data_IF_419172733552
#
_entry.id   IF_419172733552
#
_cell.length_a   1.000
_cell.length_b   1.000
_cell.length_c   1.000
_cell.angle_alpha   90.00
_cell.angle_beta   90.00
_cell.angle_gamma   90.00
#
_symmetry.space_group_name_H-M   'P 1'
#
loop_
_entity.id
_entity.type
_entity.pdbx_description
1 polymer ?
#
# COMPACT_ATOMS: atom_id res chain seq x y z
N UNK A 1 -11.59 50.23 -14.13
CA UNK A 1 -9.88 50.18 -13.63
C UNK A 1 -9.53 49.30 -12.35
N UNK A 2 -8.78 48.23 -12.45
CA UNK A 2 -7.88 47.47 -12.83
C UNK A 2 -7.60 47.26 -10.74
N UNK A 3 -7.76 46.54 -10.74
CA UNK A 3 -6.68 45.25 -10.72
C UNK A 3 -5.96 44.88 -9.35
N UNK A 4 -6.27 44.14 -8.51
CA UNK A 4 -4.84 43.17 -7.85
C UNK A 4 -5.68 41.50 -7.35
N UNK A 5 -5.62 40.88 -8.69
CA UNK A 5 -5.37 39.56 -7.90
C UNK A 5 -4.50 38.98 -6.77
N UNK A 6 -4.77 38.34 -5.95
CA UNK A 6 -3.80 38.07 -4.46
C UNK A 6 -2.93 36.61 -5.57
N UNK A 7 -2.07 36.86 -5.61
CA UNK A 7 -0.83 35.99 -5.90
C UNK A 7 -0.95 34.53 -4.60
N UNK A 8 -1.91 33.75 -4.86
CA UNK A 8 -1.49 32.05 -3.75
C UNK A 8 0.27 31.89 -4.56
N UNK A 9 0.54 32.00 -2.97
CA UNK A 9 1.79 31.11 -2.78
C UNK A 9 2.13 29.86 -3.20
N UNK A 10 2.66 29.86 -4.77
CA UNK A 10 3.01 28.05 -4.92
C UNK A 10 4.19 27.50 -3.72
N UNK A 11 3.84 27.09 -2.57
CA UNK A 11 4.44 25.91 -2.45
C UNK A 11 4.92 25.52 -2.69
N UNK A 12 6.46 25.44 -3.22
CA UNK A 12 7.63 24.66 -3.89
C UNK A 12 7.21 23.39 -3.19
N UNK A 13 6.86 22.02 -3.78
CA UNK A 13 6.66 21.07 -3.36
C UNK A 13 8.13 20.24 -2.80
N UNK A 14 7.92 19.94 -1.81
CA UNK A 14 9.29 19.24 -0.99
C UNK A 14 10.05 18.32 -2.24
N UNK A 15 11.12 18.83 -2.45
CA UNK A 15 11.94 17.54 -3.79
C UNK A 15 11.46 16.19 -3.22
N UNK A 16 11.47 15.30 -4.11
CA UNK A 16 11.02 13.79 -4.24
C UNK A 16 12.39 13.19 -3.61
N UNK A 17 12.92 13.30 -2.19
CA UNK A 17 14.02 12.46 -1.60
C UNK A 17 14.11 11.08 -2.21
N UNK A 18 14.96 10.82 -2.98
CA UNK A 18 15.36 9.64 -3.62
C UNK A 18 15.27 8.68 -2.33
N UNK A 19 15.91 8.82 -1.28
CA UNK A 19 16.03 8.15 -0.13
C UNK A 19 14.81 7.60 0.46
N UNK A 20 13.72 8.55 0.20
CA UNK A 20 12.26 8.06 0.62
C UNK A 20 11.78 7.16 -0.25
N UNK A 21 12.02 7.46 -1.72
CA UNK A 21 11.07 6.52 -3.04
C UNK A 21 12.32 5.24 -2.69
N UNK A 22 13.87 4.75 -2.64
CA UNK A 22 14.18 3.98 -1.99
C UNK A 22 13.43 3.30 -1.10
N UNK A 23 13.36 4.37 -0.46
CA UNK A 23 12.67 2.86 1.23
C UNK A 23 10.87 2.85 1.05
N UNK A 24 10.16 3.55 0.60
CA UNK A 24 9.21 2.96 -0.40
C UNK A 24 9.76 1.72 -1.47
N UNK A 25 10.61 1.91 -2.12
CA UNK A 25 10.34 0.75 -3.05
C UNK A 25 11.08 -0.67 -1.90
N UNK A 26 12.04 -0.92 -1.02
CA UNK A 26 11.80 -1.82 -0.54
C UNK A 26 10.74 -2.19 0.51
N UNK A 27 10.05 -1.28 1.12
CA UNK A 27 8.85 -1.33 1.60
C UNK A 27 7.81 -2.48 0.87
N UNK A 28 7.61 -2.00 -0.41
CA UNK A 28 6.90 -2.52 -1.64
C UNK A 28 7.20 -3.73 -1.73
N UNK A 29 9.10 -4.67 -1.66
CA UNK A 29 9.88 -5.47 -1.99
C UNK A 29 9.53 -6.50 -0.99
N UNK A 30 9.39 -6.14 0.25
CA UNK A 30 8.83 -6.89 1.79
C UNK A 30 7.38 -7.14 1.82
N UNK A 31 6.45 -6.02 1.31
CA UNK A 31 5.51 -6.52 0.97
C UNK A 31 5.28 -7.66 0.29
N UNK A 32 5.71 -7.29 -1.23
CA UNK A 32 5.54 -8.60 -2.42
C UNK A 32 5.97 -10.01 -2.44
N UNK A 33 6.90 -9.84 -1.10
CA UNK A 33 7.75 -11.05 -0.92
C UNK A 33 7.21 -11.90 0.26
N UNK A 34 6.15 -11.25 0.65
CA UNK A 34 4.95 -11.68 1.89
C UNK A 34 3.87 -12.18 1.01
N UNK A 35 3.39 -11.84 -0.03
CA UNK A 35 2.64 -12.70 -0.89
C UNK A 35 1.84 -10.85 -0.93
N UNK A 36 1.81 -10.12 -0.26
CA UNK A 36 0.67 -8.70 -0.33
C UNK A 36 0.25 -8.84 -1.96
N UNK A 37 -1.28 -8.04 -1.69
CA UNK A 37 -1.72 -7.92 -3.11
C UNK A 37 -1.72 -6.85 -3.35
N UNK A 38 -1.74 -6.84 -4.84
CA UNK A 38 -1.77 -5.41 -5.28
C UNK A 38 -2.86 -4.10 -4.56
N UNK A 39 -3.79 -4.31 -4.76
CA UNK A 39 -4.32 -3.33 -3.81
C UNK A 39 -3.80 -2.80 -2.50
N UNK A 40 -3.24 -3.81 -1.41
CA UNK A 40 -2.44 -3.48 -0.77
C UNK A 40 -1.22 -2.92 -0.81
N UNK A 41 -0.70 -3.04 -1.59
CA UNK A 41 0.73 -2.05 -2.35
C UNK A 41 0.68 -0.67 -2.43
N UNK A 42 -1.26 -1.16 -3.11
CA UNK A 42 -1.30 0.52 -4.01
C UNK A 42 -1.75 1.63 -2.69
N UNK A 43 -2.19 1.21 -1.41
CA UNK A 43 -2.49 1.71 -0.11
C UNK A 43 -1.07 2.01 0.82
N UNK A 44 -0.70 1.10 0.57
CA UNK A 44 0.80 1.63 2.05
C UNK A 44 2.01 1.87 1.07
N UNK A 45 2.13 2.25 -0.42
CA UNK A 45 2.27 3.14 -0.78
C UNK A 45 2.61 3.92 -1.94
N UNK A 46 3.26 5.18 -1.95
CA UNK A 46 3.13 6.02 -3.12
C UNK A 46 3.32 5.99 -4.22
N UNK A 47 4.20 4.61 -4.81
CA UNK A 47 4.86 4.57 -6.02
C UNK A 47 3.30 4.47 -6.97
N UNK A 48 3.56 4.49 -8.46
CA UNK A 48 3.16 4.82 -9.41
C UNK A 48 2.77 3.34 -9.53
N UNK A 49 0.93 2.66 -10.57
CA UNK A 49 0.76 1.17 -10.73
C UNK A 49 1.74 0.72 -11.42
N UNK A 50 2.52 0.96 -12.23
CA UNK A 50 3.01 0.80 -13.24
C UNK A 50 4.58 0.50 -12.54
N UNK A 51 5.10 1.17 -12.01
CA UNK A 51 5.97 0.61 -11.08
C UNK A 51 5.87 -0.14 -10.39
N UNK A 52 4.87 -0.57 -9.48
CA UNK A 52 4.25 -1.44 -8.82
C UNK A 52 4.58 -2.95 -9.46
N UNK A 53 3.87 -2.56 -10.71
CA UNK A 53 3.32 -3.87 -11.33
C UNK A 53 4.78 -4.54 -11.94
N UNK A 54 5.87 -3.48 -12.13
CA UNK A 54 7.42 -3.92 -12.67
C UNK A 54 7.83 -4.66 -11.99
N UNK A 55 7.94 -3.64 -10.65
CA UNK A 55 8.80 -4.82 -9.04
C UNK A 55 7.98 -6.08 -8.95
N UNK A 56 6.52 -6.21 -8.87
CA UNK A 56 5.62 -7.11 -8.69
C UNK A 56 6.00 -8.57 -9.76
N UNK A 57 6.31 -8.09 -11.19
CA UNK A 57 7.33 -9.13 -11.96
C UNK A 57 8.43 -9.76 -12.08
N UNK A 58 9.22 -8.78 -11.50
CA UNK A 58 10.76 -8.98 -11.02
C UNK A 58 10.87 -9.89 -10.09
N UNK A 59 10.01 -9.28 -8.65
CA UNK A 59 10.06 -10.18 -7.26
C UNK A 59 9.07 -11.45 -7.34
N UNK A 60 8.27 -11.80 -7.81
CA UNK A 60 7.40 -13.22 -7.94
C UNK A 60 7.23 -13.83 -9.05
N UNK A 61 7.66 -13.35 -10.54
CA UNK A 61 7.78 -14.06 -11.53
C UNK A 61 6.10 -14.28 -12.56
N UNK A 62 5.47 -13.48 -11.75
CA UNK A 62 3.76 -13.99 -11.67
C UNK A 62 3.37 -12.40 -12.40
N UNK A 63 1.98 -12.56 -12.91
CA UNK A 63 1.71 -10.98 -13.22
C UNK A 63 0.74 -11.46 -11.61
N UNK A 64 0.32 -10.05 -10.79
CA UNK A 64 -0.22 -10.32 -10.13
C UNK A 64 -1.53 -10.40 -10.27
N UNK A 65 -2.53 -11.68 -9.12
CA UNK A 65 -3.35 -12.51 -9.40
C UNK A 65 -4.48 -10.73 -9.51
N UNK A 66 -5.44 -11.04 -10.55
CA UNK A 66 -6.37 -10.00 -10.49
C UNK A 66 -7.72 -10.39 -9.66
N UNK A 67 -7.73 -9.69 -8.73
CA UNK A 67 -8.73 -10.39 -7.97
C UNK A 67 -8.56 -9.31 -6.89
N UNK A 68 -10.27 -8.56 -6.80
CA UNK A 68 -10.68 -7.76 -5.64
C UNK A 68 -10.21 -8.87 -4.33
N UNK A 69 -9.95 -8.30 -3.04
CA UNK A 69 -10.33 -8.82 -1.59
C UNK A 69 -11.70 -9.02 -1.64
N UNK A 70 -12.00 -9.66 -0.54
CA UNK A 70 -13.22 -9.77 -0.35
C UNK A 70 -12.77 -8.91 1.20
N UNK A 71 -14.02 -7.67 0.52
CA UNK A 71 -13.99 -6.52 1.45
C UNK A 71 -15.35 -6.74 2.64
N UNK A 72 -15.97 -8.20 1.93
CA UNK A 72 -17.09 -8.33 3.14
C UNK A 72 -16.59 -8.46 4.46
N UNK A 73 -17.72 -8.30 5.46
CA UNK A 73 -17.29 -8.34 6.47
C UNK A 73 -17.61 -9.92 6.84
N UNK A 74 -18.40 -10.39 5.77
CA UNK A 74 -19.04 -12.00 6.12
C UNK A 74 -17.89 -13.04 6.00
N UNK A 75 -17.06 -12.73 5.24
CA UNK A 75 -15.64 -13.82 5.38
C UNK A 75 -15.30 -13.89 6.73
N UNK A 76 -15.40 -12.79 7.61
CA UNK A 76 -14.93 -13.47 9.06
C UNK A 76 -16.06 -13.85 9.86
N UNK A 77 -16.73 -14.11 9.22
CA UNK A 77 -18.31 -14.90 10.30
C UNK A 77 -17.97 -16.51 10.03
N UNK A 78 -17.24 -17.64 8.79
CA UNK A 78 -16.76 -18.50 8.68
C UNK A 78 -15.51 -18.74 10.02
N UNK A 79 -16.28 -19.62 10.49
CA UNK A 79 -15.20 -20.36 11.31
C UNK A 79 -13.76 -20.38 11.33
N UNK A 80 -13.52 -20.87 10.35
CA UNK A 80 -11.81 -21.39 9.97
C UNK A 80 -11.25 -19.46 10.33
N UNK A 81 -11.70 -19.25 8.94
CA UNK A 81 -11.28 -17.77 8.50
C UNK A 81 -11.35 -16.66 10.48
N UNK A 82 -12.35 -17.20 11.09
CA UNK A 82 -13.00 -16.28 11.91
C UNK A 82 -11.59 -16.26 13.13
N UNK A 83 -11.33 -17.67 13.37
CA UNK A 83 -10.14 -18.21 14.03
C UNK A 83 -8.41 -17.64 13.71
N UNK A 84 -8.24 -17.59 12.65
CA UNK A 84 -7.90 -17.10 12.26
C UNK A 84 -6.85 -15.64 12.21
N UNK A 85 -8.32 -15.34 11.88
CA UNK A 85 -8.32 -13.35 12.06
C UNK A 85 -8.17 -13.22 13.57
N UNK A 86 -8.78 -14.12 14.13
CA UNK A 86 -9.07 -13.53 15.66
C UNK A 86 -7.26 -13.80 16.70
N UNK A 87 -6.63 -14.47 15.71
CA UNK A 87 -5.82 -14.92 16.19
C UNK A 87 -4.53 -13.85 16.05
N UNK A 88 -4.29 -13.52 14.47
CA UNK A 88 -3.62 -12.79 13.72
C UNK A 88 -3.82 -10.84 14.80
N UNK A 89 -5.07 -10.66 14.76
CA UNK A 89 -5.18 -9.48 15.54
C UNK A 89 -5.03 -9.45 17.10
N UNK A 90 -4.81 -10.60 17.63
CA UNK A 90 -4.50 -10.88 19.35
C UNK A 90 -2.97 -10.86 19.36
N UNK A 91 -2.30 -11.28 17.90
CA UNK A 91 -0.27 -10.98 18.29
C UNK A 91 -0.22 -9.56 17.69
N UNK A 92 -1.34 -8.97 16.81
CA UNK A 92 -1.16 -7.26 16.22
C UNK A 92 -1.40 -6.46 17.31
N UNK A 93 -2.45 -6.70 18.43
CA UNK A 93 -2.73 -5.54 19.83
C UNK A 93 -1.30 -6.17 20.43
N UNK A 94 -1.31 -6.83 20.76
CA UNK A 94 -0.07 -7.68 21.88
C UNK A 94 0.82 -6.86 21.27
N UNK A 95 1.60 -6.93 19.74
CA UNK A 95 2.95 -5.75 19.38
C UNK A 95 2.47 -4.52 19.28
N UNK A 96 1.23 -4.30 19.45
CA UNK A 96 0.97 -2.83 19.48
C UNK A 96 0.81 -1.67 20.77
N UNK A 97 0.94 -2.76 21.70
CA UNK A 97 0.90 -2.16 23.06
C UNK A 97 2.27 -2.08 23.29
#
# INVERSE_FOLDING_TARGET
>A
MTTTPAAKSTAKAPAKSVLNESKQIERAAMLIQMGARMQVLESETTLSYERLIRLYKEIAGKSPSKGQLPFSTDWFLTWQENIHSSLFLNIYEYLSK
#
